data_IF_510740381714
#
_entry.id   IF_510740381714
#
_cell.length_a   1.000
_cell.length_b   1.000
_cell.length_c   1.000
_cell.angle_alpha   90.00
_cell.angle_beta   90.00
_cell.angle_gamma   90.00
#
_symmetry.space_group_name_H-M   'P 1'
#
loop_
_entity.id
_entity.type
_entity.pdbx_description
1 polymer ?
#
# COMPACT_ATOMS: atom_id res chain seq x y z
N UNK A 1 5.35 -29.77 -0.56
CA UNK A 1 3.75 -29.28 -0.20
C UNK A 1 4.26 -27.65 -1.03
N UNK A 2 3.70 -27.13 -1.92
CA UNK A 2 4.27 -25.58 -2.08
C UNK A 2 3.09 -24.99 -2.30
N UNK A 3 3.72 -24.14 -0.98
CA UNK A 3 2.78 -22.96 0.23
C UNK A 3 2.55 -21.78 -1.26
N UNK A 4 1.35 -22.21 -1.38
CA UNK A 4 0.31 -21.05 -2.64
C UNK A 4 -0.12 -19.59 -1.80
N UNK A 5 0.44 -18.28 -2.62
CA UNK A 5 0.37 -17.51 -2.12
C UNK A 5 -1.19 -17.34 -1.26
N UNK A 6 -1.59 -16.77 -0.57
CA UNK A 6 -3.04 -16.32 -0.06
C UNK A 6 -3.81 -15.13 -0.41
N UNK A 7 -4.95 -14.92 -1.35
CA UNK A 7 -5.70 -13.41 -1.38
C UNK A 7 -6.54 -13.13 -0.17
N UNK A 8 -5.93 -11.97 -0.22
CA UNK A 8 -6.82 -11.20 1.30
C UNK A 8 -7.28 -9.72 0.82
N UNK A 9 -8.38 -9.24 1.03
CA UNK A 9 -9.61 -8.37 0.63
C UNK A 9 -9.58 -7.69 2.35
N UNK A 10 -9.29 -6.51 2.75
CA UNK A 10 -9.02 -5.66 3.47
C UNK A 10 -10.58 -5.82 4.11
N UNK A 11 -11.46 -5.07 3.00
CA UNK A 11 -12.88 -5.07 2.91
C UNK A 11 -14.14 -6.14 3.58
N UNK A 12 -13.31 -6.90 2.49
CA UNK A 12 -14.01 -8.25 3.00
C UNK A 12 -13.97 -8.77 4.49
N UNK A 13 -12.43 -8.30 4.59
CA UNK A 13 -12.25 -8.69 6.52
C UNK A 13 -12.81 -7.54 7.31
N UNK A 14 -12.86 -6.75 7.23
CA UNK A 14 -13.98 -5.45 7.79
C UNK A 14 -14.69 -5.61 7.95
N UNK A 15 -15.73 -5.95 7.07
CA UNK A 15 -17.01 -6.09 6.82
C UNK A 15 -17.14 -7.46 7.75
N UNK A 16 -16.60 -8.36 7.48
CA UNK A 16 -16.91 -9.84 8.03
C UNK A 16 -16.49 -9.38 9.61
N UNK A 17 -15.78 -8.70 9.99
CA UNK A 17 -15.29 -8.57 11.63
C UNK A 17 -16.29 -7.89 12.16
N UNK A 18 -16.81 -6.45 11.60
CA UNK A 18 -17.61 -5.65 11.91
C UNK A 18 -19.27 -5.95 11.96
N UNK A 19 -19.52 -6.77 11.18
CA UNK A 19 -20.96 -7.05 10.89
C UNK A 19 -21.56 -6.09 10.02
N UNK A 20 -21.07 -5.23 9.49
CA UNK A 20 -21.84 -3.46 8.65
C UNK A 20 -20.85 -3.51 7.68
N UNK A 21 -21.40 -3.09 6.12
CA UNK A 21 -20.72 -2.80 5.37
C UNK A 21 -19.65 -1.09 5.44
N UNK A 22 -18.94 -1.27 4.70
CA UNK A 22 -18.07 -0.12 4.70
C UNK A 22 -18.97 0.94 4.75
N UNK A 23 -19.27 1.58 3.54
CA UNK A 23 -20.01 2.76 3.40
C UNK A 23 -20.98 3.10 4.33
N UNK A 24 -21.75 1.81 5.32
CA UNK A 24 -22.92 2.17 6.26
C UNK A 24 -21.45 2.66 7.37
N UNK A 25 -20.08 1.93 7.87
CA UNK A 25 -19.67 2.61 8.42
C UNK A 25 -18.98 3.88 8.78
N UNK A 26 -18.67 4.05 7.05
CA UNK A 26 -18.59 5.75 6.77
C UNK A 26 -19.66 6.94 7.06
N UNK A 27 -20.95 6.12 6.66
CA UNK A 27 -21.99 7.17 7.10
C UNK A 27 -22.42 7.55 8.13
N UNK A 28 -21.64 6.82 9.05
CA UNK A 28 -22.38 6.58 10.46
C UNK A 28 -20.99 6.94 11.41
N UNK A 29 -19.48 6.92 11.61
CA UNK A 29 -18.92 7.10 11.86
C UNK A 29 -17.47 7.84 11.21
N UNK A 30 -17.98 8.42 9.94
CA UNK A 30 -16.89 9.04 9.32
C UNK A 30 -15.21 8.39 8.35
N UNK A 31 -14.45 8.38 8.14
CA UNK A 31 -13.37 8.14 7.33
C UNK A 31 -12.41 7.63 8.28
N UNK A 32 -12.03 8.25 9.14
CA UNK A 32 -10.97 7.93 9.91
C UNK A 32 -11.02 6.83 10.85
N UNK A 33 -11.88 6.66 11.50
CA UNK A 33 -12.51 5.38 12.34
C UNK A 33 -11.88 3.63 10.90
N UNK A 34 -12.87 3.85 10.27
CA UNK A 34 -12.67 2.73 9.13
C UNK A 34 -10.74 2.90 8.34
N UNK A 35 -10.25 3.77 8.56
CA UNK A 35 -8.52 3.60 8.35
C UNK A 35 -7.92 3.20 9.10
N UNK A 36 -8.58 3.58 10.32
CA UNK A 36 -7.89 3.37 11.39
C UNK A 36 -7.72 1.45 11.72
N UNK A 37 -9.31 1.15 11.79
CA UNK A 37 -9.32 -0.39 11.50
C UNK A 37 -8.28 -1.02 10.51
N UNK A 38 -8.38 -0.67 9.01
CA UNK A 38 -7.67 -1.18 8.28
C UNK A 38 -6.53 -1.22 8.75
N UNK A 39 -5.60 -0.21 9.26
CA UNK A 39 -4.62 0.37 9.82
C UNK A 39 -4.30 -0.36 10.78
N UNK A 40 -4.95 -1.64 11.09
CA UNK A 40 -4.73 -2.90 12.41
C UNK A 40 -5.04 -4.23 11.45
N UNK A 41 -5.48 -4.33 10.83
CA UNK A 41 -5.72 -5.50 9.86
C UNK A 41 -3.85 -5.03 9.33
N UNK A 42 -3.72 -4.67 8.62
CA UNK A 42 -2.65 -4.37 8.15
C UNK A 42 -0.97 -4.56 9.07
N UNK A 43 -1.66 -4.00 9.83
CA UNK A 43 -0.44 -4.41 11.23
C UNK A 43 -0.07 -5.57 11.33
N UNK A 44 -1.12 -6.47 11.93
CA UNK A 44 -1.86 -7.92 11.84
C UNK A 44 -0.70 -8.65 10.73
N UNK A 45 -1.44 -7.74 9.22
CA UNK A 45 -0.81 -8.92 7.99
C UNK A 45 0.64 -8.41 7.69
N UNK A 46 1.35 -7.99 7.96
CA UNK A 46 2.92 -7.07 7.89
C UNK A 46 3.95 -8.18 8.43
N UNK A 47 3.30 -9.39 8.95
CA UNK A 47 4.41 -10.16 9.77
C UNK A 47 3.64 -11.54 8.89
N UNK A 48 2.53 -11.50 7.80
CA UNK A 48 2.63 -12.83 7.65
C UNK A 48 3.30 -13.55 6.09
N UNK A 49 3.55 -13.89 5.90
CA UNK A 49 4.18 -14.94 4.78
C UNK A 49 3.12 -14.96 3.89
N UNK A 50 3.69 -14.83 2.37
CA UNK A 50 3.20 -15.42 1.20
C UNK A 50 1.79 -15.15 1.25
N UNK A 51 0.75 -13.98 1.12
CA UNK A 51 -0.16 -13.10 1.14
C UNK A 51 0.13 -11.95 0.23
N UNK A 52 -1.00 -11.82 -0.42
CA UNK A 52 -1.26 -10.72 -1.51
C UNK A 52 -2.35 -9.81 -0.68
N UNK A 53 -2.25 -8.58 -0.46
CA UNK A 53 -3.74 -7.79 0.40
C UNK A 53 -4.02 -6.98 -0.53
N UNK A 54 -5.48 -7.06 -0.76
CA UNK A 54 -6.03 -5.44 -1.09
C UNK A 54 -6.48 -4.39 -0.60
N UNK A 55 -6.04 -3.73 -0.53
CA UNK A 55 -6.24 -2.38 0.48
C UNK A 55 -7.57 -2.10 0.06
N UNK A 56 -8.74 -1.02 0.91
CA UNK A 56 -9.58 -0.62 0.44
C UNK A 56 -9.40 0.98 -0.31
N UNK A 57 -7.89 1.27 -0.50
CA UNK A 57 -8.13 2.46 -0.97
C UNK A 57 -8.64 3.63 -1.10
N UNK A 58 -8.40 4.54 -2.05
CA UNK A 58 -9.84 5.96 -2.47
C UNK A 58 -9.09 6.21 -0.74
N UNK A 59 -10.65 7.43 -0.54
CA UNK A 59 -10.80 8.44 0.72
C UNK A 59 -10.81 7.16 2.12
N UNK A 60 -11.31 6.44 1.82
CA UNK A 60 -11.83 5.64 3.05
C UNK A 60 -10.60 4.92 3.42
N UNK A 61 -9.47 4.40 2.63
CA UNK A 61 -8.31 3.64 3.52
C UNK A 61 -7.12 3.93 3.58
N UNK A 62 -6.53 3.39 4.60
CA UNK A 62 -5.53 3.50 4.98
C UNK A 62 -4.37 3.59 4.06
N UNK A 63 -4.12 3.45 3.02
CA UNK A 63 -3.20 3.41 1.68
C UNK A 63 -3.83 5.03 0.79
N UNK A 64 -4.70 5.43 1.09
CA UNK A 64 -4.62 6.83 0.92
C UNK A 64 -4.55 8.13 1.89
N UNK A 65 -3.76 7.61 3.38
CA UNK A 65 -3.13 8.62 4.11
C UNK A 65 -2.00 8.33 4.02
N UNK A 66 -0.85 9.63 4.29
CA UNK A 66 0.70 9.59 4.60
C UNK A 66 0.88 8.33 5.75
N UNK A 67 0.40 8.56 6.85
CA UNK A 67 0.54 8.28 8.29
C UNK A 67 0.12 6.77 8.42
N UNK A 68 -0.61 6.06 7.65
CA UNK A 68 -0.52 5.11 8.05
C UNK A 68 0.21 3.93 7.21
N UNK A 69 1.07 4.05 6.50
CA UNK A 69 2.12 3.52 5.41
C UNK A 69 2.67 2.97 5.91
N UNK A 70 3.22 2.72 7.42
CA UNK A 70 4.22 2.22 8.20
C UNK A 70 4.30 0.50 7.87
N UNK A 71 3.24 0.28 7.75
CA UNK A 71 2.61 -1.50 7.60
C UNK A 71 2.78 -1.67 6.62
N UNK A 72 2.21 -1.24 5.34
CA UNK A 72 2.40 -1.21 4.04
C UNK A 72 3.88 -1.46 3.07
N UNK A 73 4.78 -0.41 4.42
CA UNK A 73 6.06 -0.93 3.59
C UNK A 73 6.84 -2.25 4.08
N UNK A 74 6.14 -3.19 5.22
CA UNK A 74 6.17 -4.22 5.31
C UNK A 74 6.28 -5.49 4.02
N UNK A 75 5.33 -4.77 2.79
CA UNK A 75 5.23 -5.75 1.63
C UNK A 75 5.90 -4.77 0.36
N UNK A 76 5.85 -5.69 -0.58
CA UNK A 76 6.09 -5.09 -1.90
C UNK A 76 4.97 -4.33 -2.29
N UNK A 77 4.32 -2.71 -2.17
CA UNK A 77 3.53 -1.98 -2.60
C UNK A 77 2.86 -1.51 -4.32
N UNK A 78 1.90 -1.81 -4.74
CA UNK A 78 1.72 -1.85 -6.11
C UNK A 78 0.24 -1.09 -5.90
N UNK A 79 1.08 -0.01 -6.58
CA UNK A 79 -0.12 0.93 -7.24
C UNK A 79 -1.09 0.90 -8.43
N UNK A 80 -2.15 0.42 -8.64
CA UNK A 80 -2.68 0.35 -9.34
C UNK A 80 -3.82 1.44 -9.76
N UNK A 81 -3.03 2.29 -10.34
CA UNK A 81 -3.39 3.61 -11.13
C UNK A 81 -4.68 3.23 -12.74
N UNK A 82 -5.70 3.96 -12.91
CA UNK A 82 -6.51 4.06 -13.55
C UNK A 82 -5.79 4.77 -14.70
N UNK A 83 -5.29 4.93 -16.05
CA UNK A 83 -4.98 6.17 -17.06
C UNK A 83 -5.95 5.67 -18.30
N UNK A 84 -6.49 7.29 -18.75
CA UNK A 84 -6.71 7.74 -19.64
C UNK A 84 -5.54 8.13 -20.57
N UNK A 85 -4.35 8.16 -20.77
CA UNK A 85 -3.34 8.72 -21.33
C UNK A 85 -2.86 7.42 -22.70
N UNK A 86 -3.12 7.95 -23.64
CA UNK A 86 -2.31 6.88 -24.39
C UNK A 86 -1.25 6.80 -25.28
N UNK A 87 -0.82 7.88 -24.73
CA UNK A 87 1.10 8.31 -25.36
C UNK A 87 1.44 8.77 -23.74
N UNK A 88 3.03 8.54 -24.04
CA UNK A 88 4.10 9.49 -22.92
C UNK A 88 3.54 10.58 -22.68
N UNK A 89 3.65 11.42 -23.26
CA UNK A 89 2.98 13.03 -22.97
C UNK A 89 1.70 13.01 -22.09
N UNK A 90 0.48 12.51 -22.32
CA UNK A 90 -0.36 12.01 -21.54
C UNK A 90 -0.43 11.95 -20.40
N UNK A 91 0.53 10.70 -20.49
CA UNK A 91 1.01 10.04 -18.68
C UNK A 91 1.42 10.66 -17.95
N UNK A 92 2.38 11.65 -18.74
CA UNK A 92 2.96 12.67 -17.56
C UNK A 92 2.11 13.54 -16.88
N UNK A 93 1.45 14.49 -17.62
CA UNK A 93 0.64 15.02 -16.96
C UNK A 93 -0.49 14.69 -16.11
N UNK A 94 -0.84 13.09 -16.57
CA UNK A 94 -1.56 12.36 -15.61
C UNK A 94 -0.72 12.06 -13.98
N UNK A 95 0.33 11.80 -14.28
CA UNK A 95 1.15 11.71 -12.82
C UNK A 95 1.47 13.01 -12.68
N UNK A 96 1.52 14.59 -13.18
CA UNK A 96 1.26 16.05 -12.39
C UNK A 96 0.29 15.86 -11.72
N UNK A 97 -1.28 15.34 -12.34
CA UNK A 97 -2.69 15.75 -11.71
C UNK A 97 -2.59 14.68 -10.55
N UNK A 98 -2.23 13.83 -10.24
CA UNK A 98 -2.32 13.29 -9.22
C UNK A 98 -1.06 13.15 -7.69
N UNK A 99 -0.77 13.85 -8.36
CA UNK A 99 0.61 14.76 -6.88
C UNK A 99 -0.06 15.82 -6.74
N UNK A 100 -1.04 16.75 -7.08
CA UNK A 100 -1.52 18.10 -7.49
C UNK A 100 -2.71 17.59 -6.22
N UNK A 101 -3.87 16.39 -6.88
CA UNK A 101 -5.11 15.98 -6.42
C UNK A 101 -4.74 15.56 -4.83
N UNK A 102 -3.70 15.59 -4.39
CA UNK A 102 -4.01 14.66 -3.30
C UNK A 102 -3.35 13.22 -2.87
N UNK A 103 -3.31 12.64 -3.71
CA UNK A 103 -2.83 10.93 -3.58
C UNK A 103 -1.51 10.92 -3.77
N UNK A 104 -0.74 11.86 -3.25
CA UNK A 104 0.41 12.00 -2.63
C UNK A 104 0.73 10.58 -1.74
N UNK A 105 0.05 10.03 -0.95
CA UNK A 105 0.01 8.90 -0.27
C UNK A 105 0.55 7.49 -1.21
N UNK A 106 -0.13 7.77 -2.19
CA UNK A 106 0.27 6.78 -3.11
C UNK A 106 1.50 6.12 -4.25
N UNK A 107 1.80 7.56 -4.25
CA UNK A 107 3.44 7.71 -4.50
C UNK A 107 4.41 7.09 -3.88
N UNK A 108 3.99 6.86 -2.11
CA UNK A 108 4.78 5.82 -1.87
C UNK A 108 4.97 4.00 -2.27
N UNK A 109 4.64 4.04 -3.24
CA UNK A 109 4.09 2.59 -3.54
C UNK A 109 5.59 2.44 -4.20
N UNK A 110 5.90 0.97 -4.09
CA UNK A 110 7.23 0.65 -4.75
C UNK A 110 7.20 0.37 -6.17
N UNK A 111 6.01 0.31 -6.68
CA UNK A 111 5.78 0.10 -8.18
C UNK A 111 4.17 0.74 -8.51
N UNK A 112 4.43 1.27 -9.46
CA UNK A 112 3.37 1.92 -10.16
C UNK A 112 2.45 0.90 -11.71
N UNK A 113 1.26 0.50 -11.66
CA UNK A 113 0.81 -0.33 -12.73
C UNK A 113 -0.32 0.27 -13.26
N UNK A 114 -0.52 0.68 -14.29
CA UNK A 114 -1.22 1.84 -15.50
C UNK A 114 -2.31 0.54 -15.74
N UNK A 115 -3.37 1.07 -16.05
CA UNK A 115 -4.26 0.31 -16.47
C UNK A 115 -5.99 0.95 -16.91
N UNK A 116 -5.88 0.51 -18.34
CA UNK A 116 -7.64 1.59 -18.98
C UNK A 116 -8.89 1.24 -18.19
N UNK A 117 -8.92 0.72 -17.57
CA UNK A 117 -9.99 0.33 -16.35
C UNK A 117 -10.18 -0.80 -15.20
N UNK A 118 -11.16 -0.73 -14.76
CA UNK A 118 -11.48 -1.78 -13.94
C UNK A 118 -12.35 -3.17 -14.29
N UNK A 119 -12.02 -3.74 -15.34
CA UNK A 119 -12.57 -4.58 -16.11
C UNK A 119 -11.51 -6.48 -15.41
N UNK A 120 -12.53 -7.33 -15.11
CA UNK A 120 -12.38 -8.36 -14.41
C UNK A 120 -11.53 -9.25 -15.70
N UNK A 121 -11.99 -8.89 -16.91
CA UNK A 121 -10.91 -9.16 -18.07
C UNK A 121 -9.46 -9.58 -17.86
N UNK A 122 -9.17 -7.95 -17.55
CA UNK A 122 -7.36 -7.44 -17.61
C UNK A 122 -6.73 -8.19 -16.07
N UNK A 123 -7.68 -8.84 -14.85
CA UNK A 123 -6.62 -9.21 -13.82
C UNK A 123 -5.81 -10.11 -14.36
N UNK A 124 -5.54 -10.88 -15.11
CA UNK A 124 -4.41 -11.41 -16.03
C UNK A 124 -3.13 -11.14 -16.15
N UNK A 125 -4.03 -9.41 -17.04
CA UNK A 125 -2.80 -8.46 -17.80
C UNK A 125 -2.73 -8.21 -15.98
N UNK A 126 -3.18 -7.20 -15.48
CA UNK A 126 -2.24 -6.31 -14.11
C UNK A 126 -1.73 -7.33 -13.39
N UNK A 127 -2.05 -8.36 -13.03
CA UNK A 127 -0.84 -9.51 -12.32
C UNK A 127 0.10 -9.80 -13.10
N UNK A 128 0.17 -9.76 -14.26
CA UNK A 128 1.26 -10.17 -14.90
C UNK A 128 2.24 -9.17 -15.22
N UNK A 129 1.27 -7.82 -15.29
CA UNK A 129 2.14 -6.42 -15.22
C UNK A 129 2.90 -6.04 -13.95
N UNK A 130 2.28 -5.94 -13.16
CA UNK A 130 2.69 -6.36 -11.11
C UNK A 130 3.62 -7.15 -11.10
N UNK A 131 3.57 -8.31 -11.64
CA UNK A 131 4.88 -8.82 -11.38
C UNK A 131 6.03 -8.80 -11.87
N UNK A 132 5.60 -8.08 -13.29
CA UNK A 132 7.37 -8.01 -14.27
C UNK A 132 7.72 -6.58 -13.50
N UNK A 133 6.82 -5.68 -13.09
CA UNK A 133 7.35 -4.52 -11.88
C UNK A 133 7.87 -4.75 -10.68
N UNK A 134 7.65 -5.56 -10.62
CA UNK A 134 8.36 -6.40 -9.04
C UNK A 134 9.68 -7.08 -9.54
N UNK A 135 9.10 -7.77 -10.14
CA UNK A 135 10.78 -8.32 -10.53
C UNK A 135 11.90 -7.52 -11.09
N UNK A 136 11.78 -6.35 -11.91
CA UNK A 136 12.69 -5.34 -12.47
C UNK A 136 12.81 -4.20 -11.53
N UNK A 137 12.26 -4.06 -10.40
CA UNK A 137 12.38 -3.47 -8.95
C UNK A 137 13.35 -4.75 -8.61
N UNK A 138 13.02 -5.79 -7.75
CA UNK A 138 14.55 -6.29 -7.25
C UNK A 138 15.71 -6.63 -7.72
N UNK A 139 15.72 -6.38 -9.29
CA UNK A 139 16.95 -6.82 -10.05
C UNK A 139 17.48 -5.03 -10.22
N UNK A 140 17.01 -4.12 -9.81
CA UNK A 140 17.54 -2.66 -10.19
C UNK A 140 17.97 -2.88 -8.44
N UNK A 141 17.81 -2.89 -7.61
CA UNK A 141 17.90 -2.81 -6.18
C UNK A 141 18.07 -4.57 -5.27
N UNK A 142 19.23 -5.51 -5.66
CA UNK A 142 19.41 -6.32 -4.98
C UNK A 142 19.15 -6.57 -3.74
N UNK A 143 19.13 -5.14 -3.11
CA UNK A 143 19.20 -5.31 -1.14
C UNK A 143 17.88 -5.18 -0.74
N UNK A 144 16.83 -4.70 -1.46
CA UNK A 144 15.74 -3.88 -1.09
C UNK A 144 15.11 -5.38 -0.71
N UNK A 145 14.85 -6.79 -1.15
CA UNK A 145 14.32 -8.01 -0.17
C UNK A 145 14.84 -7.98 1.53
N UNK A 146 16.18 -7.74 1.41
CA UNK A 146 17.08 -7.92 3.03
C UNK A 146 16.50 -6.60 3.80
N UNK A 147 16.49 -5.39 2.88
CA UNK A 147 15.89 -4.54 3.68
C UNK A 147 14.62 -3.92 4.20
N UNK A 148 13.39 -4.78 3.17
CA UNK A 148 12.08 -4.76 3.97
C UNK A 148 12.16 -6.10 4.84
N UNK A 149 12.80 -6.69 4.79
CA UNK A 149 13.04 -8.10 5.88
C UNK A 149 13.43 -7.36 7.35
N UNK A 150 14.58 -6.43 6.56
CA UNK A 150 15.00 -5.30 8.18
C UNK A 150 14.19 -4.85 9.22
N UNK A 151 13.50 -4.30 8.13
CA UNK A 151 12.08 -3.56 8.84
C UNK A 151 10.81 -3.93 9.63
N UNK A 152 10.76 -5.09 8.67
CA UNK A 152 9.60 -6.14 9.28
C UNK A 152 9.88 -6.82 10.85
N UNK A 153 11.81 -7.15 11.16
CA UNK A 153 11.98 -7.24 11.97
C UNK A 153 12.34 -6.67 12.93
N UNK A 154 12.24 -5.34 12.82
CA UNK A 154 11.99 -3.76 14.17
C UNK A 154 10.70 -3.55 14.49
N UNK A 155 9.96 -4.17 13.63
CA UNK A 155 8.56 -3.44 13.66
C UNK A 155 8.15 -2.81 13.02
N UNK A 156 8.24 -2.18 11.91
CA UNK A 156 7.51 -1.68 10.92
C UNK A 156 7.62 -0.35 11.29
N UNK A 157 8.43 0.36 11.55
CA UNK A 157 8.73 1.57 12.82
C UNK A 157 8.13 3.00 12.26
N UNK A 158 8.15 3.11 10.81
CA UNK A 158 7.83 3.90 10.09
C UNK A 158 9.12 4.91 9.35
N UNK A 159 10.22 4.45 9.80
CA UNK A 159 11.68 4.83 9.48
C UNK A 159 11.80 4.32 7.97
N UNK A 160 11.26 3.58 7.09
CA UNK A 160 10.93 3.73 5.84
C UNK A 160 10.96 4.60 5.34
N UNK A 161 11.60 4.85 3.93
CA UNK A 161 13.14 3.54 3.48
C UNK A 161 14.13 3.88 4.01
N UNK A 162 14.63 4.89 5.17
CA UNK A 162 16.12 5.19 5.55
C UNK A 162 16.02 4.51 6.87
N UNK A 163 16.24 3.27 6.93
CA UNK A 163 15.56 2.24 8.82
C UNK A 163 16.82 2.36 9.48
N UNK A 164 16.67 3.42 10.72
CA UNK A 164 17.51 3.91 11.61
C UNK A 164 18.07 2.60 12.45
N UNK A 165 19.14 3.01 12.99
CA UNK A 165 19.66 1.75 13.82
C UNK A 165 18.64 1.25 14.97
N UNK A 166 19.00 0.42 15.77
CA UNK A 166 18.39 -0.41 16.82
C UNK A 166 18.61 0.50 17.85
N UNK A 167 17.40 0.74 18.24
CA UNK A 167 17.74 2.07 20.18
C UNK A 167 17.06 3.53 19.35
N UNK A 168 16.71 3.43 17.93
CA UNK A 168 16.41 4.98 17.73
C UNK A 168 14.83 4.76 17.83
N UNK A 169 14.24 5.71 18.45
CA UNK A 169 12.95 6.20 18.89
C UNK A 169 12.06 7.37 17.91
N UNK A 170 11.27 6.78 17.17
CA UNK A 170 10.58 7.94 16.68
C UNK A 170 9.85 8.78 17.16
N UNK A 171 9.36 8.63 18.70
CA UNK A 171 8.60 10.12 19.21
C UNK A 171 9.85 11.52 19.19
N UNK A 172 11.40 11.40 19.40
CA UNK A 172 12.23 11.94 19.83
C UNK A 172 12.79 13.18 18.56
N UNK A 173 12.08 12.92 17.61
CA UNK A 173 12.24 13.92 15.99
C UNK A 173 11.66 14.74 16.21
N UNK A 174 10.42 14.83 16.91
CA UNK A 174 9.20 15.56 17.07
C UNK A 174 8.89 17.26 17.68
N UNK A 175 10.22 16.99 18.73
CA UNK A 175 10.96 17.85 19.20
C UNK A 175 11.77 19.35 18.63
N UNK A 176 12.05 18.75 17.74
CA UNK A 176 13.41 19.48 17.01
C UNK A 176 13.24 20.50 16.32
N UNK A 177 11.65 20.76 15.62
CA UNK A 177 11.26 21.74 15.14
C UNK A 177 9.73 22.54 15.42
N UNK A 178 10.39 22.77 16.70
CA UNK A 178 8.97 23.89 17.32
C UNK A 178 10.12 24.86 17.40
#
# INVERSE_FOLDING_TARGET
MLSRYTPLNTQELLETFTKQTIDSWVLAEGFDPVAAAESAILESLSSHVRTVVSTLGGKHGAAGRADKWQHLYAGFTVWLSQTEAMDEHSAKEEARRHIQDGNLAYTNADVVVKLHGWDAAHAKSVAQASLSAIKQLILSDKKLPDKKSLYIRLGCRGDWPNIKPPGWDPSTEADATS
#
